data_IF_686820079674
#
_entry.id   IF_686820079674
#
_cell.length_a   1.000
_cell.length_b   1.000
_cell.length_c   1.000
_cell.angle_alpha   90.00
_cell.angle_beta   90.00
_cell.angle_gamma   90.00
#
_symmetry.space_group_name_H-M   'P 1'
#
loop_
_entity.id
_entity.type
_entity.pdbx_description
1 polymer ?
#
# COMPACT_ATOMS: atom_id res chain seq x y z
N UNK A 1 16.19 1.05 -17.00
CA UNK A 1 16.62 1.59 -18.20
C UNK A 1 18.12 1.20 -18.58
N UNK A 2 18.76 0.14 -17.68
CA UNK A 2 20.14 -0.08 -18.05
C UNK A 2 20.26 -1.34 -18.30
N UNK A 3 18.26 -2.36 -18.69
CA UNK A 3 18.63 -3.51 -19.15
C UNK A 3 18.62 -4.55 -17.81
N UNK A 4 19.66 -6.08 -18.11
CA UNK A 4 19.72 -7.09 -17.47
C UNK A 4 20.97 -7.38 -16.66
N UNK A 5 21.76 -6.28 -17.14
CA UNK A 5 23.27 -6.05 -16.73
C UNK A 5 23.22 -5.47 -15.70
N UNK A 6 22.16 -4.37 -14.90
CA UNK A 6 21.90 -3.54 -14.16
C UNK A 6 21.23 -3.98 -13.46
N UNK A 7 20.29 -5.11 -13.80
CA UNK A 7 19.61 -6.39 -12.94
C UNK A 7 20.59 -6.83 -12.10
N UNK A 8 21.86 -7.81 -12.76
CA UNK A 8 22.67 -8.48 -11.90
C UNK A 8 23.43 -7.74 -11.21
N UNK A 9 23.94 -6.75 -11.71
CA UNK A 9 24.45 -5.68 -10.26
C UNK A 9 23.81 -6.23 -9.24
N UNK A 10 23.06 -5.28 -8.92
CA UNK A 10 21.52 -4.79 -7.75
C UNK A 10 21.27 -6.13 -7.37
N UNK A 11 21.31 -7.31 -8.27
CA UNK A 11 20.30 -8.79 -7.43
C UNK A 11 20.87 -8.69 -6.27
N UNK A 12 21.89 -8.75 -5.40
CA UNK A 12 22.38 -9.25 -4.03
C UNK A 12 21.78 -8.47 -2.78
N UNK A 13 21.84 -7.17 -3.67
CA UNK A 13 21.57 -6.07 -2.76
C UNK A 13 19.94 -5.95 -2.77
N UNK A 14 19.29 -6.28 -3.71
CA UNK A 14 17.51 -6.55 -3.64
C UNK A 14 17.21 -7.41 -3.06
N UNK A 15 18.09 -8.67 -2.76
CA UNK A 15 17.84 -9.98 -1.99
C UNK A 15 18.10 -9.62 -1.10
N UNK A 16 19.15 -9.19 -0.36
CA UNK A 16 19.42 -8.53 0.83
C UNK A 16 17.88 -8.01 1.55
N UNK A 17 17.84 -6.69 0.53
CA UNK A 17 16.73 -5.91 1.31
C UNK A 17 15.10 -6.57 1.25
N UNK A 18 15.31 -7.34 0.57
CA UNK A 18 13.77 -8.41 0.72
C UNK A 18 14.06 -8.79 1.68
N UNK A 19 14.46 -9.69 1.59
CA UNK A 19 14.71 -10.52 3.11
C UNK A 19 15.21 -9.66 4.34
N UNK A 20 15.07 -8.46 4.86
CA UNK A 20 15.07 -7.46 5.52
C UNK A 20 13.61 -7.17 5.57
N UNK A 21 13.23 -6.43 4.43
CA UNK A 21 11.71 -6.41 4.47
C UNK A 21 10.88 -7.29 5.45
N UNK A 22 11.19 -8.93 4.72
CA UNK A 22 10.46 -10.29 5.36
C UNK A 22 10.62 -10.06 6.90
N UNK A 23 11.55 -10.17 7.26
CA UNK A 23 12.05 -10.22 8.81
C UNK A 23 11.14 -8.91 9.63
N UNK A 24 11.27 -7.51 8.75
CA UNK A 24 10.91 -6.40 9.48
C UNK A 24 9.17 -6.79 9.74
N UNK A 25 8.58 -7.13 8.75
CA UNK A 25 7.19 -7.42 8.58
C UNK A 25 6.42 -8.15 9.07
N UNK A 26 7.13 -10.02 9.33
CA UNK A 26 7.34 -10.79 9.95
C UNK A 26 6.82 -10.81 11.70
N UNK A 27 7.99 -9.42 12.13
CA UNK A 27 7.55 -9.40 13.55
C UNK A 27 6.85 -8.21 14.07
N UNK A 28 6.30 -6.90 12.59
CA UNK A 28 5.73 -5.64 13.02
C UNK A 28 4.19 -6.47 12.70
N UNK A 29 3.94 -7.15 11.88
CA UNK A 29 2.93 -7.43 11.28
C UNK A 29 2.45 -6.71 9.90
N UNK A 30 1.35 -6.93 9.66
CA UNK A 30 0.95 -5.71 8.60
C UNK A 30 -0.47 -5.37 8.71
N UNK A 31 -1.46 -4.41 8.56
CA UNK A 31 -1.95 -3.42 8.20
C UNK A 31 -3.05 -3.11 6.91
N UNK A 32 -3.88 -2.13 7.29
CA UNK A 32 -4.80 -1.71 6.44
C UNK A 32 -4.53 -2.19 4.70
N UNK A 33 -3.09 -1.64 4.16
CA UNK A 33 -3.38 -1.66 2.98
C UNK A 33 -2.75 -3.22 2.36
N UNK A 34 -2.49 -4.04 3.27
CA UNK A 34 -3.11 -5.85 2.65
C UNK A 34 -4.43 -6.19 3.37
N UNK A 35 -5.13 -5.56 4.53
CA UNK A 35 -6.50 -6.03 4.61
C UNK A 35 -7.33 -5.62 3.21
N UNK A 36 -7.13 -4.76 3.00
CA UNK A 36 -7.39 -4.23 1.85
C UNK A 36 -7.53 -4.62 0.48
N UNK A 37 -6.04 -5.12 0.54
CA UNK A 37 -5.73 -6.10 -1.09
C UNK A 37 -5.93 -7.19 -1.06
N UNK A 38 -6.84 -7.79 0.05
CA UNK A 38 -7.10 -9.41 0.49
C UNK A 38 -8.05 -9.40 -0.79
N UNK A 39 -9.53 -8.99 -0.93
CA UNK A 39 -10.64 -9.11 -1.43
C UNK A 39 -10.27 -9.02 -3.10
N UNK A 40 -9.05 -7.80 -3.49
CA UNK A 40 -8.86 -7.89 -4.98
C UNK A 40 -8.35 -8.93 -5.39
N UNK A 41 -7.38 -9.28 -4.65
CA UNK A 41 -6.59 -10.73 -5.02
C UNK A 41 -7.17 -11.93 -5.10
N UNK A 42 -7.84 -11.86 -3.81
CA UNK A 42 -9.07 -13.33 -4.29
C UNK A 42 -9.82 -13.56 -4.61
N UNK A 43 -10.70 -12.31 -5.17
CA UNK A 43 -11.51 -12.58 -6.13
C UNK A 43 -11.44 -11.76 -8.04
N UNK A 44 -10.17 -10.94 -7.92
CA UNK A 44 -9.93 -10.72 -9.24
C UNK A 44 -8.40 -11.79 -9.55
N UNK A 45 -7.58 -12.11 -9.00
CA UNK A 45 -6.42 -12.90 -9.23
C UNK A 45 -5.18 -11.80 -9.41
N UNK A 46 -5.34 -10.50 -8.34
CA UNK A 46 -5.00 -9.30 -8.92
C UNK A 46 -3.19 -9.80 -7.96
N UNK A 47 -1.97 -9.99 -8.73
CA UNK A 47 -1.08 -10.51 -7.76
C UNK A 47 -0.96 -9.71 -6.40
N UNK A 48 -0.28 -10.41 -5.34
CA UNK A 48 -0.46 -9.54 -4.16
C UNK A 48 0.46 -8.56 -4.17
N UNK A 49 1.34 -8.19 -4.41
CA UNK A 49 2.49 -7.04 -4.55
C UNK A 49 1.65 -5.82 -5.50
N UNK A 50 0.93 -6.21 -6.45
CA UNK A 50 0.36 -5.43 -7.47
C UNK A 50 -1.18 -5.06 -6.32
N UNK A 51 -1.73 -5.48 -5.80
CA UNK A 51 -3.26 -5.32 -4.90
C UNK A 51 -2.56 -4.37 -4.03
N UNK A 52 -1.30 -4.95 -3.52
CA UNK A 52 -0.79 -3.96 -2.10
C UNK A 52 -0.59 -2.20 -2.44
N UNK A 53 -0.13 -2.54 -3.89
CA UNK A 53 0.28 -0.93 -4.25
C UNK A 53 -0.78 -0.17 -5.30
N UNK A 54 -1.50 -0.84 -5.39
CA UNK A 54 -2.69 -0.37 -5.74
C UNK A 54 -3.97 0.74 -5.47
N UNK A 55 -3.55 0.22 -3.51
CA UNK A 55 -3.92 0.51 -2.17
C UNK A 55 -3.14 1.23 -1.51
N UNK A 56 -1.56 0.92 -1.18
CA UNK A 56 -0.76 1.81 -0.81
C UNK A 56 -0.89 3.50 -0.52
N UNK A 57 -1.15 4.43 -1.44
CA UNK A 57 -0.76 5.48 -1.19
C UNK A 57 -2.37 5.97 -0.99
N UNK A 58 -3.47 5.57 -0.94
CA UNK A 58 -4.63 5.88 -0.73
C UNK A 58 -4.88 5.67 0.77
N UNK A 59 -4.43 4.83 1.47
CA UNK A 59 -4.60 3.92 2.63
C UNK A 59 -3.85 5.54 3.70
N UNK A 60 -2.33 5.83 3.05
CA UNK A 60 -1.57 6.57 3.60
C UNK A 60 -2.06 7.71 3.99
N UNK A 61 -2.90 8.32 2.87
CA UNK A 61 -3.84 9.62 2.84
C UNK A 61 -4.82 9.66 3.92
N UNK A 62 -5.24 8.40 4.05
CA UNK A 62 -6.43 7.94 5.21
C UNK A 62 -5.41 8.42 6.29
N UNK A 63 -4.50 8.00 7.29
CA UNK A 63 -3.44 8.13 8.07
C UNK A 63 -2.89 9.70 8.44
N UNK A 64 -2.70 10.09 6.83
CA UNK A 64 -2.05 11.69 7.14
C UNK A 64 -3.54 12.34 7.72
N UNK A 65 -4.60 12.46 6.97
CA UNK A 65 -5.82 13.17 7.86
C UNK A 65 -6.06 12.61 8.96
N UNK A 66 -5.88 11.66 9.58
CA UNK A 66 -6.29 10.97 11.00
C UNK A 66 -5.71 11.41 12.07
N UNK A 67 -3.95 11.12 11.89
CA UNK A 67 -3.33 11.55 12.46
C UNK A 67 -1.84 11.46 11.86
N UNK A 68 -1.60 13.16 11.98
CA UNK A 68 -0.38 13.89 10.88
C UNK A 68 1.03 13.64 11.88
N UNK A 69 0.88 12.80 13.26
CA UNK A 69 1.97 13.11 13.96
C UNK A 69 2.02 11.88 14.22
N UNK A 70 2.81 11.33 15.06
CA UNK A 70 3.85 10.31 15.64
C UNK A 70 4.92 9.43 14.44
N UNK A 71 4.50 8.23 14.47
CA UNK A 71 5.44 7.19 14.47
C UNK A 71 5.47 7.46 12.50
N UNK A 72 4.19 7.73 11.97
CA UNK A 72 4.40 8.63 10.66
C UNK A 72 5.34 9.74 10.21
N UNK A 73 5.83 10.92 11.08
CA UNK A 73 6.63 11.73 11.05
C UNK A 73 7.93 11.06 10.57
N UNK A 74 8.30 9.82 11.55
CA UNK A 74 9.66 9.22 10.97
C UNK A 74 9.43 8.75 9.83
N UNK A 75 8.74 7.81 9.41
CA UNK A 75 8.61 7.66 8.56
C UNK A 75 8.98 8.29 7.06
N UNK A 76 8.03 9.45 7.13
CA UNK A 76 7.89 10.50 6.21
C UNK A 76 9.15 11.10 6.25
N UNK A 77 9.87 11.28 7.07
CA UNK A 77 11.14 11.97 7.07
C UNK A 77 12.00 10.90 6.31
N UNK A 78 12.72 9.94 6.84
CA UNK A 78 13.18 8.88 6.17
C UNK A 78 12.89 8.82 4.58
N UNK A 79 11.60 8.72 4.41
CA UNK A 79 11.09 8.78 3.11
C UNK A 79 11.70 9.60 2.07
N UNK A 80 11.15 10.99 2.82
CA UNK A 80 11.46 12.60 2.32
C UNK A 80 13.44 12.20 1.97
N UNK A 81 14.11 12.11 2.82
CA UNK A 81 15.77 11.99 2.54
C UNK A 81 16.00 10.61 1.48
N UNK A 82 15.68 9.95 1.43
CA UNK A 82 15.75 8.70 -0.21
C UNK A 82 15.06 8.80 -0.94
N UNK A 83 14.35 10.03 -1.22
CA UNK A 83 13.15 10.68 -2.02
C UNK A 83 13.89 11.90 -2.83
N UNK A 84 14.49 12.95 -2.10
CA UNK A 84 15.25 14.45 -2.19
C UNK A 84 14.07 14.86 -2.08
N UNK A 85 13.21 14.69 -1.64
CA UNK A 85 11.79 15.93 -1.25
C UNK A 85 11.19 16.21 0.00
N UNK A 86 10.61 17.24 0.19
CA UNK A 86 10.06 17.65 1.36
C UNK A 86 8.76 16.59 1.70
N UNK A 87 8.63 16.68 3.48
CA UNK A 87 7.88 15.24 4.06
C UNK A 87 6.77 15.34 3.81
N UNK A 88 5.95 16.80 3.01
CA UNK A 88 4.56 16.49 2.58
C UNK A 88 4.17 16.02 1.00
N UNK A 89 5.60 16.06 0.33
CA UNK A 89 5.35 15.41 -0.94
C UNK A 89 5.48 13.98 -1.03
N UNK A 90 6.07 13.52 -0.28
CA UNK A 90 6.81 12.37 -0.23
C UNK A 90 5.86 10.80 -0.71
N UNK A 91 4.24 11.28 -0.49
CA UNK A 91 3.69 10.13 -0.77
C UNK A 91 3.03 10.37 -2.67
N UNK A 92 3.34 11.30 -2.81
CA UNK A 92 3.13 11.81 -4.52
C UNK A 92 4.37 11.15 -5.12
N UNK A 93 5.64 11.53 -4.49
CA UNK A 93 7.23 11.36 -5.19
C UNK A 93 7.36 9.60 -5.03
N UNK A 94 6.62 8.79 -4.08
CA UNK A 94 6.57 7.62 -4.19
C UNK A 94 6.00 7.03 -5.03
N UNK A 95 4.50 7.82 -5.73
CA UNK A 95 4.03 7.29 -6.49
C UNK A 95 4.85 7.02 -7.83
N UNK A 96 4.82 8.85 -8.06
CA UNK A 96 5.88 9.00 -9.18
C UNK A 96 7.07 7.97 -9.36
N UNK A 97 7.90 7.44 -8.10
CA UNK A 97 8.85 6.50 -8.73
C UNK A 97 8.17 5.45 -8.65
N UNK A 98 7.00 4.82 -8.08
CA UNK A 98 6.76 3.28 -8.07
C UNK A 98 5.78 3.08 -9.24
N UNK A 99 5.07 4.34 -10.05
CA UNK A 99 4.52 4.43 -11.65
C UNK A 99 5.84 4.23 -12.45
N UNK A 100 6.45 3.98 -12.42
CA UNK A 100 7.89 3.74 -13.11
C UNK A 100 8.20 2.11 -13.52
N UNK A 101 8.08 1.67 -12.46
CA UNK A 101 7.87 -0.18 -12.32
C UNK A 101 6.57 -0.64 -12.71
N UNK A 102 5.67 0.06 -12.34
CA UNK A 102 4.39 -0.62 -12.26
C UNK A 102 3.18 0.41 -12.61
N UNK A 103 1.77 0.15 -13.48
CA UNK A 103 1.23 1.44 -13.90
C UNK A 103 0.01 1.97 -12.25
N UNK A 104 0.00 2.93 -11.90
CA UNK A 104 -1.36 3.00 -11.44
C UNK A 104 -2.46 2.81 -11.42
N UNK A 105 -3.27 1.69 -12.21
CA UNK A 105 -4.35 1.60 -12.54
C UNK A 105 -5.55 1.47 -11.60
N UNK A 106 -6.99 2.37 -11.75
CA UNK A 106 -8.16 2.03 -11.58
C UNK A 106 -8.84 0.45 -11.17
N UNK A 107 -9.24 0.23 -9.90
CA UNK A 107 -9.38 -0.82 -9.74
C UNK A 107 -10.22 -1.92 -10.52
N UNK A 108 -11.23 -1.26 -11.20
CA UNK A 108 -12.23 -1.20 -12.46
C UNK A 108 -11.69 -1.94 -13.55
N UNK A 109 -10.41 -1.88 -13.71
CA UNK A 109 -9.80 -2.51 -14.55
C UNK A 109 -9.48 -4.05 -14.57
N UNK A 110 -9.18 -4.39 -13.33
CA UNK A 110 -9.14 -5.35 -12.96
C UNK A 110 -10.52 -6.50 -12.96
N UNK A 111 -11.84 -5.72 -13.53
CA UNK A 111 -12.82 -6.12 -13.11
C UNK A 111 -14.14 -5.87 -12.13
N UNK A 112 -13.26 -5.19 -10.95
CA UNK A 112 -13.50 -4.48 -9.71
C UNK A 112 -14.93 -3.86 -10.62
N UNK A 113 -16.01 -4.03 -10.17
CA UNK A 113 -17.24 -3.41 -9.95
C UNK A 113 -17.70 -2.38 -9.07
N UNK A 114 -18.79 -1.31 -9.42
CA UNK A 114 -19.20 -0.63 -8.14
C UNK A 114 -20.06 -1.22 -6.88
N UNK A 115 -20.43 -2.19 -7.27
CA UNK A 115 -21.00 -3.47 -5.97
C UNK A 115 -20.69 -3.95 -5.28
N UNK A 116 -19.25 -4.18 -5.55
CA UNK A 116 -18.17 -4.86 -4.86
C UNK A 116 -17.55 -4.10 -3.83
N UNK A 117 -17.26 -2.36 -3.60
CA UNK A 117 -17.33 -1.69 -3.28
C UNK A 117 -17.80 -2.08 -1.68
N UNK A 118 -19.19 -2.05 -1.52
CA UNK A 118 -19.43 -2.30 0.11
C UNK A 118 -19.46 -2.98 0.35
N UNK A 119 -19.29 -4.85 -0.51
CA UNK A 119 -18.96 -6.07 0.10
C UNK A 119 -17.65 -5.94 0.27
N UNK A 120 -16.79 -5.86 -0.29
CA UNK A 120 -15.48 -5.69 0.00
C UNK A 120 -15.08 -4.71 1.49
N UNK A 121 -15.78 -3.64 1.82
CA UNK A 121 -16.12 -2.96 2.96
C UNK A 121 -15.87 -3.84 3.86
N UNK A 122 -17.21 -4.19 3.85
CA UNK A 122 -17.69 -5.26 4.82
C UNK A 122 -16.81 -6.42 5.05
N UNK A 123 -16.43 -7.35 4.07
CA UNK A 123 -15.73 -8.41 4.05
C UNK A 123 -14.39 -7.92 4.93
N UNK A 124 -13.52 -6.89 4.41
CA UNK A 124 -12.28 -6.46 5.25
C UNK A 124 -12.69 -6.28 6.90
N UNK A 125 -13.43 -5.40 7.36
CA UNK A 125 -13.93 -5.50 8.61
C UNK A 125 -14.23 -6.72 9.18
N UNK A 126 -15.24 -7.64 8.84
CA UNK A 126 -15.46 -8.88 9.38
C UNK A 126 -14.36 -10.37 9.80
N UNK A 127 -13.35 -9.72 8.66
CA UNK A 127 -12.47 -11.03 8.20
C UNK A 127 -10.94 -10.64 8.45
N UNK A 128 -10.73 -9.30 8.15
CA UNK A 128 -9.18 -8.85 8.71
C UNK A 128 -9.02 -8.17 9.98
N UNK A 129 -9.67 -8.35 10.47
CA UNK A 129 -9.59 -7.98 12.14
C UNK A 129 -8.04 -7.84 12.74
N UNK A 130 -7.16 -9.04 12.49
CA UNK A 130 -6.49 -8.95 12.92
C UNK A 130 -5.36 -7.60 12.12
N UNK A 131 -5.37 -7.95 11.09
CA UNK A 131 -4.77 -6.44 10.34
C UNK A 131 -5.21 -5.59 11.10
N UNK A 132 -6.21 -5.09 10.99
CA UNK A 132 -7.13 -3.84 11.40
C UNK A 132 -6.64 -3.61 12.93
N UNK A 133 -6.51 -4.42 13.39
CA UNK A 133 -6.18 -4.07 15.11
C UNK A 133 -4.72 -3.78 15.15
N UNK A 134 -3.74 -4.11 13.92
CA UNK A 134 -2.43 -3.76 13.65
C UNK A 134 -2.18 -2.14 13.61
N UNK A 135 -3.15 -1.73 12.89
CA UNK A 135 -3.06 -0.99 11.89
C UNK A 135 -2.59 0.93 12.26
N UNK A 136 -1.94 1.73 11.97
CA UNK A 136 -1.55 2.82 12.72
C UNK A 136 -2.37 3.22 13.49
N UNK A 137 -3.64 3.53 12.54
CA UNK A 137 -4.88 4.55 13.30
C UNK A 137 -6.43 3.61 13.05
N UNK A 138 -7.10 3.43 13.31
CA UNK A 138 -8.67 2.96 13.76
C UNK A 138 -8.85 3.34 11.92
N UNK A 139 -9.34 2.27 11.52
CA UNK A 139 -10.42 2.76 9.80
C UNK A 139 -11.79 2.39 10.28
N UNK A 140 -12.98 3.71 9.91
CA UNK A 140 -14.04 3.01 9.74
C UNK A 140 -14.66 2.37 8.47
N UNK A 141 -15.66 1.89 8.33
CA UNK A 141 -16.52 1.19 7.51
C UNK A 141 -16.62 2.57 6.18
N UNK A 142 -17.21 3.48 6.58
CA UNK A 142 -16.98 4.81 5.61
C UNK A 142 -15.90 5.26 4.91
N UNK A 143 -14.71 4.55 5.99
CA UNK A 143 -13.07 5.27 5.34
C UNK A 143 -12.67 4.40 4.22
N UNK A 144 -12.93 2.69 4.91
CA UNK A 144 -12.31 1.92 3.95
C UNK A 144 -13.14 2.25 2.66
N UNK A 145 -14.45 2.06 2.62
CA UNK A 145 -15.67 2.45 1.46
C UNK A 145 -14.71 3.52 0.85
N UNK A 146 -14.14 4.73 1.21
CA UNK A 146 -14.19 6.18 0.99
C UNK A 146 -12.92 5.05 0.14
N UNK A 147 -11.85 4.54 0.29
CA UNK A 147 -10.47 4.33 -0.18
C UNK A 147 -11.11 3.53 -1.59
N UNK A 148 -11.90 2.70 -1.47
CA UNK A 148 -12.26 1.70 -2.71
C UNK A 148 -12.74 2.60 -3.60
N UNK A 149 -13.96 3.44 -3.38
CA UNK A 149 -15.05 4.52 -4.24
C UNK A 149 -13.50 5.15 -4.89
N UNK A 150 -12.48 5.93 -4.30
CA UNK A 150 -11.31 6.68 -4.87
C UNK A 150 -10.95 6.08 -5.88
N UNK A 151 -9.98 4.73 -5.96
CA UNK A 151 -9.65 3.80 -6.71
C UNK A 151 -10.27 3.40 -7.24
N UNK A 152 -11.42 3.41 -7.21
CA UNK A 152 -12.57 2.47 -8.84
C UNK A 152 -12.74 3.58 -9.69
#
# INVERSE_FOLDING_TARGET
KDGQEARHKFHEEMLVASNFAGIAFGNAGVGAVHALSYPLGGTYHVPHGESNYQLYTAVFDVYLAKQPKGSIEGLNRILADNLGCSTDKVYVELDNLLSKLLAKNKLRTYGMTEADIDGFSDNVLKTQQRLLNNNYVPLSREEIRGIYQRLW
#
